data_IF_384328655165
#
_entry.id   IF_384328655165
#
_cell.length_a   1.000
_cell.length_b   1.000
_cell.length_c   1.000
_cell.angle_alpha   90.00
_cell.angle_beta   90.00
_cell.angle_gamma   90.00
#
_symmetry.space_group_name_H-M   'P 1'
#
loop_
_entity.id
_entity.type
_entity.pdbx_description
1 polymer ?
#
# COMPACT_ATOMS: atom_id res chain seq x y z
N UNK A 1 6.32 47.59 -21.81
CA UNK A 1 6.50 46.09 -20.81
C UNK A 1 8.55 46.58 -21.22
N UNK A 2 9.64 46.41 -20.16
CA UNK A 2 10.70 46.64 -20.36
C UNK A 2 11.73 45.51 -20.92
N UNK A 3 12.52 45.19 -21.12
CA UNK A 3 13.42 43.94 -21.79
C UNK A 3 13.93 43.23 -20.80
N UNK A 4 13.88 44.02 -19.46
CA UNK A 4 13.84 42.91 -18.31
C UNK A 4 12.85 42.06 -17.97
N UNK A 5 11.82 42.80 -18.08
CA UNK A 5 10.47 42.24 -17.86
C UNK A 5 10.21 40.71 -19.04
N UNK A 6 10.21 41.16 -19.98
CA UNK A 6 10.19 39.95 -21.04
C UNK A 6 11.34 38.99 -20.87
N UNK A 7 12.59 39.43 -20.34
CA UNK A 7 13.57 37.89 -20.14
C UNK A 7 13.33 37.50 -18.95
N UNK A 8 12.47 38.27 -17.89
CA UNK A 8 11.89 37.24 -16.66
C UNK A 8 10.76 36.44 -16.59
N UNK A 9 9.63 37.00 -17.75
CA UNK A 9 8.30 36.32 -17.73
C UNK A 9 8.36 34.72 -18.04
N UNK A 10 9.38 33.80 -19.13
CA UNK A 10 9.78 32.85 -19.05
C UNK A 10 10.24 32.07 -17.30
N UNK A 11 11.22 32.63 -16.72
CA UNK A 11 11.33 32.10 -15.70
C UNK A 11 10.09 32.25 -14.36
N UNK A 12 9.55 33.17 -14.65
CA UNK A 12 8.29 33.33 -13.51
C UNK A 12 6.94 31.86 -14.32
N UNK A 13 6.95 32.04 -15.21
CA UNK A 13 6.09 30.77 -15.92
C UNK A 13 6.64 28.86 -15.36
N UNK A 14 7.90 29.07 -15.43
CA UNK A 14 8.59 27.89 -14.92
C UNK A 14 8.40 27.55 -13.22
N UNK A 15 8.72 28.36 -12.37
CA UNK A 15 8.82 28.52 -11.20
C UNK A 15 7.07 28.66 -10.97
N UNK A 16 6.23 28.97 -11.63
CA UNK A 16 4.74 28.82 -10.78
C UNK A 16 4.55 27.55 -11.52
N UNK A 17 4.77 26.81 -12.35
CA UNK A 17 4.42 25.80 -13.11
C UNK A 17 5.31 24.52 -12.15
N UNK A 18 6.40 24.59 -11.96
CA UNK A 18 7.27 23.56 -10.68
C UNK A 18 6.36 23.86 -9.26
N UNK A 19 6.34 25.22 -8.45
CA UNK A 19 5.33 25.50 -7.37
C UNK A 19 3.75 24.77 -7.75
N UNK A 20 3.06 24.61 -8.64
CA UNK A 20 2.27 23.89 -8.81
C UNK A 20 2.29 23.15 -9.22
N UNK A 21 3.05 21.88 -9.11
CA UNK A 21 3.33 20.56 -9.37
C UNK A 21 3.75 20.08 -8.01
N UNK A 22 4.53 20.90 -7.45
CA UNK A 22 4.77 21.01 -5.57
C UNK A 22 4.14 20.94 -4.91
N UNK A 23 3.25 21.99 -5.05
CA UNK A 23 1.88 21.92 -4.52
C UNK A 23 1.10 20.76 -4.26
N UNK A 24 0.32 20.11 -5.43
CA UNK A 24 0.02 19.20 -5.84
C UNK A 24 0.36 18.05 -5.59
N UNK A 25 1.67 18.40 -5.31
CA UNK A 25 2.40 16.51 -4.80
C UNK A 25 2.16 16.31 -3.45
N UNK A 26 1.83 17.65 -2.70
CA UNK A 26 2.02 17.63 -1.27
C UNK A 26 0.20 17.69 -0.86
N UNK A 27 -0.32 17.93 -1.80
CA UNK A 27 -1.99 17.56 -1.69
C UNK A 27 -2.42 16.44 -1.20
N UNK A 28 -0.98 15.10 -2.33
CA UNK A 28 -1.36 13.96 -2.76
C UNK A 28 -0.28 13.12 -2.48
N UNK A 29 0.12 13.55 -1.30
CA UNK A 29 1.50 13.40 -0.14
C UNK A 29 1.22 11.09 -0.51
N UNK A 30 0.43 11.16 0.05
CA UNK A 30 -0.34 9.57 -0.32
C UNK A 30 -0.07 8.83 -1.36
N UNK A 31 -0.39 9.23 -2.32
CA UNK A 31 -0.48 8.47 -3.75
C UNK A 31 0.91 8.86 -4.40
N UNK A 32 1.91 10.03 -3.99
CA UNK A 32 2.88 10.46 -4.33
C UNK A 32 4.21 9.28 -3.43
N UNK A 33 4.00 8.88 -2.56
CA UNK A 33 4.54 7.61 -1.57
C UNK A 33 3.81 6.45 -1.96
N UNK A 34 2.39 6.23 -2.46
CA UNK A 34 2.54 5.03 -2.99
C UNK A 34 2.75 3.83 -4.02
N UNK A 35 3.10 5.07 -5.11
CA UNK A 35 3.63 4.53 -6.22
C UNK A 35 5.17 3.80 -6.16
N UNK A 36 5.82 4.97 -5.27
CA UNK A 36 7.37 4.21 -5.31
C UNK A 36 7.40 2.79 -4.65
N UNK A 37 6.53 2.88 -3.40
CA UNK A 37 6.42 1.25 -2.74
C UNK A 37 6.03 0.45 -3.68
N UNK A 38 4.62 0.61 -4.52
CA UNK A 38 4.49 -0.82 -5.29
C UNK A 38 5.60 -1.04 -6.69
N UNK A 39 6.43 0.25 -6.89
CA UNK A 39 7.37 -0.42 -7.86
C UNK A 39 8.59 -0.86 -6.92
N UNK A 40 8.68 -1.15 -5.70
CA UNK A 40 9.77 -1.09 -5.23
C UNK A 40 9.36 -3.17 -4.70
N UNK A 41 8.20 -2.99 -4.52
CA UNK A 41 7.55 -4.31 -3.76
C UNK A 41 7.61 -5.39 -5.52
N UNK A 42 6.98 -4.41 -6.80
CA UNK A 42 7.23 -5.51 -8.12
C UNK A 42 8.94 -5.84 -8.48
N UNK A 43 9.63 -4.78 -8.14
CA UNK A 43 11.27 -4.72 -8.35
C UNK A 43 11.61 -6.60 -7.38
N UNK A 44 10.90 -6.34 -5.89
CA UNK A 44 11.10 -7.34 -4.86
C UNK A 44 11.22 -8.57 -5.21
N UNK A 45 9.84 -8.88 -5.98
CA UNK A 45 9.24 -9.97 -6.33
C UNK A 45 9.87 -10.25 -7.54
N UNK A 46 10.79 -9.80 -8.64
CA UNK A 46 11.17 -10.05 -9.68
C UNK A 46 12.52 -10.81 -9.37
N UNK A 47 13.16 -10.24 -7.83
CA UNK A 47 14.48 -10.87 -7.53
C UNK A 47 14.17 -12.32 -6.92
N UNK A 48 13.03 -12.91 -6.50
CA UNK A 48 12.62 -14.18 -6.58
C UNK A 48 12.76 -15.05 -7.53
N UNK A 49 13.67 -15.86 -7.33
CA UNK A 49 13.88 -17.29 -8.25
C UNK A 49 13.00 -17.97 -8.36
N UNK A 50 11.83 -17.91 -8.05
CA UNK A 50 11.05 -19.13 -8.28
C UNK A 50 9.85 -18.63 -9.57
N UNK A 51 9.52 -20.06 -10.26
CA UNK A 51 8.46 -19.38 -11.23
C UNK A 51 7.09 -18.56 -10.99
N UNK A 52 7.12 -19.07 -9.59
CA UNK A 52 6.10 -18.30 -8.73
C UNK A 52 5.95 -16.63 -8.89
N UNK A 53 7.31 -16.16 -8.80
CA UNK A 53 7.60 -14.93 -8.98
C UNK A 53 6.75 -14.15 -10.22
N UNK A 54 7.13 -14.72 -11.46
CA UNK A 54 6.46 -13.88 -12.30
C UNK A 54 4.31 -14.03 -12.17
N UNK A 55 4.09 -15.03 -11.36
CA UNK A 55 2.96 -14.92 -11.31
C UNK A 55 2.44 -13.60 -9.68
N UNK A 56 3.38 -13.81 -8.99
CA UNK A 56 2.71 -12.98 -7.93
C UNK A 56 3.16 -11.71 -8.19
N UNK A 57 3.74 -11.48 -9.59
CA UNK A 57 4.32 -10.07 -9.89
C UNK A 57 2.99 -9.69 -11.16
N UNK A 58 2.32 -10.14 -11.74
CA UNK A 58 0.90 -9.97 -12.79
C UNK A 58 -0.04 -9.82 -11.72
N UNK A 59 -0.16 -10.57 -10.53
CA UNK A 59 -1.41 -10.23 -9.50
C UNK A 59 -0.90 -8.59 -8.45
N UNK A 60 0.45 -8.94 -8.52
CA UNK A 60 0.81 -7.01 -7.44
C UNK A 60 0.35 -6.00 -8.65
N UNK A 61 0.72 -6.23 -9.96
CA UNK A 61 0.02 -5.11 -11.11
C UNK A 61 -1.25 -5.03 -10.50
N UNK A 62 -2.05 -6.26 -10.57
CA UNK A 62 -3.93 -5.91 -10.03
C UNK A 62 -4.18 -5.20 -8.75
N UNK A 63 -3.16 -5.86 -7.65
CA UNK A 63 -3.32 -5.11 -6.48
C UNK A 63 -3.07 -4.13 -6.28
N UNK A 64 -2.17 -3.22 -7.38
CA UNK A 64 -1.55 -2.40 -7.04
C UNK A 64 -2.55 -0.89 -7.87
N UNK A 65 -2.95 -1.60 -9.01
CA UNK A 65 -3.74 -0.50 -9.55
C UNK A 65 -5.40 -0.66 -8.66
N UNK A 66 -5.71 -1.86 -8.23
CA UNK A 66 -6.41 -1.19 -6.83
C UNK A 66 -6.50 -0.43 -6.03
N UNK A 67 -5.16 -0.39 -5.03
CA UNK A 67 -4.62 0.47 -4.25
C UNK A 67 -4.78 2.06 -4.69
N UNK A 68 -4.05 1.92 -5.72
CA UNK A 68 -4.58 3.73 -6.61
C UNK A 68 -5.27 3.88 -6.66
N UNK A 69 -6.63 3.42 -7.16
CA UNK A 69 -7.54 3.61 -7.09
C UNK A 69 -8.03 4.06 -5.53
N UNK A 70 -8.24 2.79 -4.74
CA UNK A 70 -8.62 2.97 -3.73
C UNK A 70 -7.98 4.47 -2.89
N UNK A 71 -6.59 4.14 -2.73
CA UNK A 71 -6.03 5.53 -2.66
C UNK A 71 -6.36 7.28 -3.12
N UNK A 72 -6.88 7.32 -4.68
CA UNK A 72 -7.26 8.33 -5.35
C UNK A 72 -8.81 8.16 -4.54
N UNK A 73 -9.43 7.76 -4.78
CA UNK A 73 -11.20 7.69 -4.22
C UNK A 73 -11.38 7.82 -3.42
N UNK A 74 -10.96 6.65 -2.63
CA UNK A 74 -10.98 6.57 -0.97
C UNK A 74 -11.10 7.85 -0.10
N UNK A 75 -12.45 8.11 0.88
CA UNK A 75 -12.11 9.01 1.69
C UNK A 75 -11.16 8.82 2.83
N UNK A 76 -10.26 10.04 3.40
CA UNK A 76 -9.48 9.69 4.48
C UNK A 76 -9.87 9.01 5.77
N UNK A 77 -9.09 8.04 6.60
CA UNK A 77 -7.81 7.70 6.05
C UNK A 77 -6.71 7.04 4.70
N UNK A 78 -7.51 6.63 4.12
CA UNK A 78 -7.52 5.39 3.00
C UNK A 78 -5.73 5.78 2.22
N UNK A 79 -6.00 6.68 2.03
CA UNK A 79 -4.51 6.96 1.11
C UNK A 79 -3.08 6.53 2.16
N UNK A 80 -3.38 7.12 2.81
CA UNK A 80 -2.24 7.04 3.76
C UNK A 80 -1.83 5.52 4.88
N UNK A 81 -2.86 5.15 4.89
CA UNK A 81 -2.88 3.81 5.31
C UNK A 81 -2.01 2.71 4.41
N UNK A 82 -3.02 3.11 3.01
CA UNK A 82 -2.55 1.90 2.26
C UNK A 82 -1.17 2.27 1.79
N UNK A 83 -0.81 2.74 1.66
CA UNK A 83 0.73 3.66 1.64
C UNK A 83 1.73 2.92 2.67
N UNK A 84 1.32 3.51 3.85
CA UNK A 84 1.66 2.73 5.06
C UNK A 84 2.21 1.44 4.86
N UNK A 85 0.73 0.43 4.83
CA UNK A 85 0.68 -1.14 4.81
C UNK A 85 1.61 -1.08 3.14
N UNK A 86 1.75 -0.70 2.62
CA UNK A 86 2.91 -0.89 1.20
C UNK A 86 4.35 -0.95 2.00
N UNK A 87 4.23 0.33 2.72
CA UNK A 87 5.64 0.48 3.24
C UNK A 87 6.26 -0.70 4.03
N UNK A 88 5.24 -0.91 5.02
CA UNK A 88 5.39 -1.99 5.97
C UNK A 88 5.84 -3.43 5.05
N UNK A 89 4.74 -3.82 3.86
CA UNK A 89 5.24 -4.99 3.06
C UNK A 89 6.23 -4.77 2.20
N UNK A 90 6.83 -3.86 2.05
CA UNK A 90 8.41 -3.30 1.58
C UNK A 90 9.32 -3.88 2.58
N UNK A 91 9.37 -3.60 3.49
CA UNK A 91 10.55 -3.78 5.14
C UNK A 91 10.16 -5.44 4.98
N UNK A 92 9.11 -5.60 4.87
CA UNK A 92 8.55 -7.23 5.66
C UNK A 92 9.41 -8.74 4.59
N UNK A 93 8.96 -8.20 3.01
CA UNK A 93 9.32 -9.03 1.99
C UNK A 93 10.83 -9.16 2.06
N UNK A 94 11.49 -7.52 2.36
CA UNK A 94 12.84 -7.17 2.23
C UNK A 94 13.96 -8.22 3.26
N UNK A 95 13.06 -8.24 4.72
CA UNK A 95 14.02 -8.39 5.67
C UNK A 95 13.62 -10.32 5.83
N UNK A 96 12.10 -10.77 5.14
CA UNK A 96 12.27 -12.30 5.09
C UNK A 96 12.57 -12.94 4.38
N UNK A 97 13.71 -13.94 4.91
CA UNK A 97 14.60 -14.99 4.24
C UNK A 97 14.14 -16.42 3.91
N UNK A 98 13.31 -16.77 5.21
CA UNK A 98 12.70 -18.24 5.29
C UNK A 98 11.62 -18.55 3.91
N UNK A 99 11.00 -17.62 3.85
CA UNK A 99 9.70 -17.90 3.36
C UNK A 99 9.04 -16.58 2.42
N UNK A 100 9.67 -15.87 1.89
CA UNK A 100 9.61 -14.44 1.13
C UNK A 100 8.24 -14.60 0.20
N UNK A 101 8.38 -15.80 -0.30
CA UNK A 101 7.18 -15.84 -1.35
C UNK A 101 5.65 -15.71 -0.64
N UNK A 102 5.97 -16.05 0.37
CA UNK A 102 5.05 -16.34 1.40
C UNK A 102 4.18 -14.98 1.98
N UNK A 103 5.36 -14.16 2.35
CA UNK A 103 5.13 -12.69 2.65
C UNK A 103 4.72 -12.50 1.67
N UNK A 104 5.65 -12.20 0.45
CA UNK A 104 5.09 -11.48 -0.90
C UNK A 104 3.67 -11.75 -1.01
N UNK A 105 2.90 -12.96 -0.88
CA UNK A 105 1.48 -13.12 -1.17
C UNK A 105 0.52 -12.56 -0.24
N UNK A 106 0.80 -12.37 0.93
CA UNK A 106 0.26 -12.02 2.32
C UNK A 106 0.23 -10.56 2.40
N UNK A 107 1.17 -9.94 1.70
CA UNK A 107 1.30 -8.14 1.24
C UNK A 107 0.32 -8.19 0.33
N UNK A 108 0.22 -9.07 -0.77
CA UNK A 108 -0.52 -8.38 -1.96
C UNK A 108 -1.90 -8.69 -1.68
N UNK A 109 -2.31 -9.66 -0.77
CA UNK A 109 -3.88 -10.19 -0.32
C UNK A 109 -4.30 -9.03 0.54
N UNK A 110 -2.81 -8.29 1.91
CA UNK A 110 -3.40 -7.95 2.22
C UNK A 110 -3.68 -6.01 1.96
N UNK A 111 -2.96 -6.17 0.86
CA UNK A 111 -3.27 -4.52 -0.27
C UNK A 111 -5.03 -4.73 -1.16
N UNK A 112 -5.21 -5.68 -1.15
CA UNK A 112 -6.46 -6.18 -2.16
C UNK A 112 -7.53 -5.76 -1.28
N UNK A 113 -6.98 -6.63 -0.02
CA UNK A 113 -8.12 -6.34 0.83
C UNK A 113 -8.61 -5.23 1.62
N UNK A 114 -7.87 -4.66 2.27
CA UNK A 114 -7.49 -2.86 2.50
C UNK A 114 -8.34 -2.06 1.34
N UNK A 115 -7.58 -2.28 -0.26
CA UNK A 115 -8.24 -1.25 -0.92
C UNK A 115 -9.62 -1.42 -1.52
N UNK A 116 -10.10 -2.68 -1.28
CA UNK A 116 -11.30 -2.64 -1.31
C UNK A 116 -12.81 -2.52 -0.41
N UNK A 117 -12.04 -2.68 1.05
CA UNK A 117 -12.57 -1.68 2.07
C UNK A 117 -12.30 -0.55 1.57
N UNK A 118 -11.55 0.21 1.59
CA UNK A 118 -11.35 2.02 1.24
C UNK A 118 -12.32 2.01 0.09
N UNK A 119 -12.43 1.43 -1.40
CA UNK A 119 -13.72 1.51 -2.36
C UNK A 119 -14.87 1.83 -1.44
N UNK A 120 -15.07 0.55 -0.82
CA UNK A 120 -16.19 0.62 -0.39
C UNK A 120 -16.89 1.28 0.72
N UNK A 121 -15.53 2.28 1.30
CA UNK A 121 -16.30 3.11 1.94
C UNK A 121 -16.90 4.46 1.44
N UNK A 122 -15.99 4.61 0.17
CA UNK A 122 -16.02 5.56 -0.58
C UNK A 122 -17.83 5.53 -1.45
N UNK A 123 -18.17 4.30 -2.04
CA UNK A 123 -19.64 3.82 -2.08
C UNK A 123 -20.60 4.24 -0.95
N UNK A 124 -20.41 3.90 -0.12
CA UNK A 124 -21.00 4.32 1.50
C UNK A 124 -21.00 5.93 1.76
N UNK A 125 -19.71 6.95 1.87
CA UNK A 125 -19.85 7.85 1.92
C UNK A 125 -20.69 9.06 0.22
N UNK A 126 -20.69 8.76 -0.62
CA UNK A 126 -21.66 8.46 -1.87
C UNK A 126 -22.71 8.50 -1.31
N UNK A 127 -23.26 7.40 -0.75
CA UNK A 127 -25.14 7.29 -0.71
C UNK A 127 -25.01 8.24 0.49
N UNK A 128 -24.46 8.24 1.60
CA UNK A 128 -24.84 9.07 2.82
C UNK A 128 -24.97 10.72 2.57
N UNK A 129 -23.85 11.15 1.24
CA UNK A 129 -24.50 12.07 -0.02
C UNK A 129 -25.42 12.47 -0.18
N UNK A 130 -26.19 11.57 -0.81
CA UNK A 130 -27.12 11.66 -1.79
C UNK A 130 -28.75 10.66 -1.15
N UNK A 131 -28.56 10.73 0.30
CA UNK A 131 -30.06 10.20 0.82
C UNK A 131 -30.38 11.32 1.76
N UNK A 132 -31.53 11.96 1.04
CA UNK A 132 -32.20 12.71 2.27
C UNK A 132 -33.14 11.83 2.77
N UNK A 133 -33.33 11.60 4.42
CA UNK A 133 -33.88 11.09 5.27
C UNK A 133 -35.53 10.07 4.78
N UNK A 134 -34.52 8.32 5.20
CA UNK A 134 -35.45 7.17 4.33
C UNK A 134 -35.11 6.00 5.67
N UNK A 135 -36.37 5.23 5.48
CA UNK A 135 -36.00 4.49 6.54
C UNK A 135 -34.69 2.89 6.50
N UNK A 136 -33.81 3.89 5.71
CA UNK A 136 -32.82 2.87 5.26
C UNK A 136 -31.62 3.74 6.16
N UNK A 137 -31.70 4.44 6.90
CA UNK A 137 -30.67 6.00 7.83
C UNK A 137 -29.95 5.18 9.05
N UNK A 138 -30.83 4.25 9.57
CA UNK A 138 -30.47 3.53 10.61
C UNK A 138 -29.54 2.51 10.33
N UNK A 139 -29.79 1.95 9.06
CA UNK A 139 -28.71 0.91 8.52
C UNK A 139 -27.21 1.08 7.65
N UNK A 140 -27.51 2.28 7.52
CA UNK A 140 -26.44 3.21 6.34
C UNK A 140 -25.18 3.61 7.80
N UNK A 141 -26.12 4.26 8.29
CA UNK A 141 -25.37 4.94 9.88
C UNK A 141 -24.35 3.84 11.03
N UNK A 142 -25.01 2.58 11.37
CA UNK A 142 -24.60 1.60 11.40
C UNK A 142 -23.56 0.74 10.53
N UNK A 143 -23.58 1.07 9.71
CA UNK A 143 -22.43 0.44 8.50
C UNK A 143 -21.42 1.18 8.67
N UNK A 144 -21.65 3.03 8.77
CA UNK A 144 -20.17 4.14 9.29
C UNK A 144 -19.51 3.90 10.04
N UNK A 145 -20.08 3.42 10.92
CA UNK A 145 -19.62 2.64 12.48
C UNK A 145 -18.25 1.68 12.25
N UNK A 146 -18.92 0.85 11.68
CA UNK A 146 -17.92 -0.91 11.33
C UNK A 146 -16.92 -0.20 9.99
N UNK A 147 -17.55 0.66 9.08
CA UNK A 147 -16.54 1.16 8.62
C UNK A 147 -15.05 1.63 8.78
N UNK A 148 -16.05 2.66 9.85
CA UNK A 148 -15.31 3.43 10.50
C UNK A 148 -13.90 2.72 11.05
N UNK A 149 -14.02 1.64 12.04
CA UNK A 149 -13.49 0.51 12.44
C UNK A 149 -12.64 -0.08 11.71
N UNK A 150 -13.27 -0.50 10.66
CA UNK A 150 -12.71 -1.27 9.56
C UNK A 150 -11.41 -0.17 9.05
N UNK A 151 -11.47 0.89 8.68
CA UNK A 151 -10.83 1.76 8.14
C UNK A 151 -9.17 1.82 8.67
N UNK A 152 -9.70 1.93 10.19
CA UNK A 152 -8.68 2.39 11.26
C UNK A 152 -8.00 1.05 11.60
N UNK A 153 -8.54 0.09 11.88
CA UNK A 153 -8.34 -0.93 13.11
C UNK A 153 -7.74 -1.88 11.70
N UNK A 154 -8.15 -2.86 10.67
CA UNK A 154 -7.90 -3.41 9.60
C UNK A 154 -6.11 -3.43 9.34
N UNK A 155 -5.59 -1.88 8.65
CA UNK A 155 -4.26 -1.70 7.99
C UNK A 155 -3.21 -1.90 9.27
N UNK A 156 -3.72 -1.90 10.50
CA UNK A 156 -2.94 -1.74 11.32
C UNK A 156 -2.60 -2.88 11.95
N UNK A 157 -3.79 -4.16 12.01
CA UNK A 157 -3.82 -5.43 12.77
C UNK A 157 -3.11 -5.98 11.57
N UNK A 158 -3.57 -5.93 10.01
CA UNK A 158 -2.61 -6.43 9.18
C UNK A 158 -1.33 -6.07 9.08
N UNK A 159 -0.92 -4.66 9.50
CA UNK A 159 0.53 -4.65 9.58
C UNK A 159 1.36 -4.94 10.60
N UNK A 160 0.24 -5.27 11.76
CA UNK A 160 1.08 -6.53 12.86
C UNK A 160 1.06 -7.94 12.28
N UNK A 161 0.43 -8.29 12.22
CA UNK A 161 0.50 -9.54 11.41
C UNK A 161 1.83 -10.13 10.30
N UNK A 162 2.42 -9.11 9.70
CA UNK A 162 3.25 -8.95 8.89
C UNK A 162 4.24 -8.86 10.11
N UNK A 163 4.62 -8.24 10.00
CA UNK A 163 5.61 -7.85 11.86
C UNK A 163 5.85 -9.19 12.57
N UNK A 164 5.00 -9.63 13.39
CA UNK A 164 4.75 -10.77 13.88
C UNK A 164 5.47 -11.81 12.87
N UNK A 165 5.16 -12.16 11.91
CA UNK A 165 5.58 -13.41 11.18
C UNK A 165 7.38 -13.37 10.84
N UNK A 166 7.39 -11.95 10.53
CA UNK A 166 8.95 -11.62 10.86
C UNK A 166 9.85 -12.02 12.04
N UNK A 167 9.44 -11.61 13.30
CA UNK A 167 9.93 -11.67 14.23
C UNK A 167 9.91 -12.94 14.67
N UNK A 168 8.74 -13.50 14.69
CA UNK A 168 8.37 -15.22 15.16
C UNK A 168 9.57 -15.78 14.18
N UNK A 169 10.39 -15.67 13.26
CA UNK A 169 11.89 -16.66 12.93
C UNK A 169 12.82 -15.49 12.88
N UNK A 170 13.52 -16.03 14.26
CA UNK A 170 14.64 -15.25 14.88
C UNK A 170 15.54 -15.20 13.16
N UNK A 171 16.52 -14.33 12.80
CA UNK A 171 17.57 -14.72 12.15
C UNK A 171 19.00 -15.23 12.66
N UNK A 172 18.79 -16.42 12.50
CA UNK A 172 19.92 -17.34 12.63
C UNK A 172 20.47 -17.19 11.59
N UNK A 173 21.65 -16.31 11.63
CA UNK A 173 22.38 -16.04 11.02
C UNK A 173 23.24 -16.76 10.14
N UNK A 174 22.41 -18.22 9.87
CA UNK A 174 23.19 -19.22 8.90
C UNK A 174 21.90 -19.22 7.43
N UNK A 175 22.53 -19.38 6.33
CA UNK A 175 21.64 -19.88 5.62
C UNK A 175 21.10 -20.60 5.42
N UNK A 176 19.27 -20.82 5.58
CA UNK A 176 18.21 -21.69 5.80
C UNK A 176 18.61 -23.30 5.51
N UNK A 177 19.06 -23.06 4.32
CA UNK A 177 19.73 -24.85 3.50
C UNK A 177 20.76 -24.98 4.71
N UNK A 178 22.07 -23.99 5.20
CA UNK A 178 22.76 -25.23 6.00
C UNK A 178 21.91 -25.53 7.07
N UNK A 179 21.00 -24.57 7.75
CA UNK A 179 20.45 -25.27 8.68
C UNK A 179 19.86 -26.18 8.60
N UNK A 180 18.96 -26.64 7.73
CA UNK A 180 17.97 -27.68 7.06
C UNK A 180 19.22 -28.86 7.22
N UNK A 181 20.64 -28.56 6.48
CA UNK A 181 21.37 -29.81 6.55
C UNK A 181 22.08 -30.56 7.42
N UNK A 182 22.60 -29.05 8.41
CA UNK A 182 23.02 -29.32 10.10
C UNK A 182 21.91 -30.31 10.85
N UNK A 183 20.85 -29.83 10.24
CA UNK A 183 19.43 -30.27 11.42
C UNK A 183 19.19 -32.12 10.80
N UNK A 184 19.39 -32.40 9.45
CA UNK A 184 19.22 -34.09 8.65
C UNK A 184 20.36 -34.48 9.00
N UNK A 185 21.70 -33.49 9.07
CA UNK A 185 23.09 -34.35 9.36
C UNK A 185 23.13 -34.88 11.34
N UNK A 186 22.55 -34.08 12.32
CA UNK A 186 22.16 -34.54 13.19
C UNK A 186 21.54 -35.32 13.45
N UNK A 187 20.35 -36.43 12.64
CA UNK A 187 19.71 -36.86 12.90
C UNK A 187 20.13 -38.39 12.17
N UNK A 188 20.80 -38.55 11.29
CA UNK A 188 21.24 -39.60 10.97
C UNK A 188 23.14 -39.81 12.32
#
# INVERSE_FOLDING_TARGET
MNVLDALLLPFVWVLNGFLAVVYVAVEHLAVVALVPLLALLYGQMGALASAQAQRLRAVLVGAGVLALMAALLAPQPVPYLTAALAGVGVVAVRLERYRPDETAWEVIQNLILYALVGLGARVLTWVLEHQADGLFAGGVNYLAVLVGFALWGMPVAQGALLLKNLLAHAPTGGDPRTILTRARERRL
#
